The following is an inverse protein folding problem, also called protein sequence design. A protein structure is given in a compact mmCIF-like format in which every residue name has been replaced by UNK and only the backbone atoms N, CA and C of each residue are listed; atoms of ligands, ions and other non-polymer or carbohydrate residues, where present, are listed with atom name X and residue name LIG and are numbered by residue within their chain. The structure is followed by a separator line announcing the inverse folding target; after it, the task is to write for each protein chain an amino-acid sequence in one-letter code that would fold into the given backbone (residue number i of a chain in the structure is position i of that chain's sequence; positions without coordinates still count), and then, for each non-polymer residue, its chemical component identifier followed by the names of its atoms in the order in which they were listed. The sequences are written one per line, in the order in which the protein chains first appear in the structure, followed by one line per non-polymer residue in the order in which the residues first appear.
data_IF_852748224094
#
_entry.id   IF_852748224094
#
_cell.length_a   1.000
_cell.length_b   1.000
_cell.length_c   1.000
_cell.angle_alpha   90.00
_cell.angle_beta   90.00
_cell.angle_gamma   90.00
#
_symmetry.space_group_name_H-M   'P 1'
#
loop_
_entity.id
_entity.type
_entity.pdbx_description
1 polymer ?
#
# COMPACT_ATOMS: atom_id res chain seq x y z
N UNK A 1 -24.76 5.90 8.79
CA UNK A 1 -24.44 5.17 7.48
C UNK A 1 -23.39 5.83 7.02
N UNK A 2 -22.39 5.50 6.29
CA UNK A 2 -21.55 6.05 5.63
C UNK A 2 -21.74 6.12 4.28
N UNK A 3 -21.72 7.09 3.38
CA UNK A 3 -22.21 7.20 2.12
C UNK A 3 -21.43 6.28 1.02
N UNK A 4 -23.18 5.53 -0.01
CA UNK A 4 -22.62 4.44 -0.75
C UNK A 4 -21.34 4.83 -2.03
N UNK A 5 -20.94 5.86 -2.27
CA UNK A 5 -19.47 5.96 -2.67
C UNK A 5 -18.58 6.09 -1.87
N UNK A 6 -18.30 6.33 -0.57
CA UNK A 6 -17.27 5.78 0.78
C UNK A 6 -17.21 4.50 0.40
N UNK A 7 -18.15 3.65 0.73
CA UNK A 7 -18.23 1.96 0.50
C UNK A 7 -17.55 1.90 -0.56
N UNK A 8 -18.16 2.34 -1.90
CA UNK A 8 -17.28 1.57 -3.12
C UNK A 8 -15.92 2.09 -3.38
N UNK A 9 -15.30 3.20 -2.57
CA UNK A 9 -13.80 3.64 -2.65
C UNK A 9 -13.15 2.84 -1.42
N UNK A 10 -13.94 2.51 -0.53
CA UNK A 10 -13.10 1.81 0.61
C UNK A 10 -12.83 0.43 -0.22
N UNK A 11 -13.82 -0.31 -0.88
CA UNK A 11 -13.93 -1.51 -1.08
C UNK A 11 -12.70 -1.52 -2.39
N UNK A 12 -12.47 -0.57 -3.02
CA UNK A 12 -12.11 -0.18 -4.27
C UNK A 12 -10.35 -0.32 -3.56
N UNK A 13 -9.83 0.54 -2.49
CA UNK A 13 -8.84 0.29 -1.91
C UNK A 13 -8.60 -0.59 -1.49
N UNK A 14 -9.41 -1.43 -0.60
CA UNK A 14 -8.82 -2.58 -0.14
C UNK A 14 -8.39 -3.42 -0.88
N UNK A 15 -9.38 -3.41 -2.78
CA UNK A 15 -8.86 -4.22 -3.78
C UNK A 15 -7.16 -3.93 -3.89
N UNK A 16 -6.79 -2.81 -4.16
CA UNK A 16 -5.69 -2.40 -4.43
C UNK A 16 -4.76 -2.64 -3.67
N UNK A 17 -5.07 -2.23 -2.12
CA UNK A 17 -3.96 -2.66 -1.05
C UNK A 17 -3.54 -4.01 -1.28
N UNK A 18 -4.40 -5.26 -1.08
CA UNK A 18 -4.34 -6.92 -1.43
C UNK A 18 -3.78 -7.01 -2.60
N UNK A 19 -4.09 -6.20 -4.25
CA UNK A 19 -3.12 -6.54 -5.68
C UNK A 19 -1.42 -5.86 -4.97
N UNK A 20 -1.37 -5.06 -4.36
CA UNK A 20 -0.04 -4.17 -4.70
C UNK A 20 0.63 -5.18 -3.13
N UNK A 21 0.09 -6.18 -2.56
CA UNK A 21 0.96 -7.03 -1.01
C UNK A 21 1.33 -8.21 -2.12
N UNK A 22 0.38 -8.83 -3.11
CA UNK A 22 0.37 -9.79 -4.03
C UNK A 22 1.76 -9.59 -4.84
N UNK A 23 1.62 -8.41 -5.15
CA UNK A 23 2.35 -8.33 -6.44
C UNK A 23 4.00 -7.70 -5.75
N UNK A 24 4.28 -6.98 -4.59
CA UNK A 24 4.64 -7.18 -3.83
C UNK A 24 5.76 -7.81 -3.35
N UNK A 25 4.59 -9.20 -2.82
CA UNK A 25 5.06 -10.26 -2.67
C UNK A 25 5.78 -11.39 -3.66
N UNK A 26 5.24 -11.32 -5.04
CA UNK A 26 5.83 -11.99 -6.05
C UNK A 26 7.11 -11.73 -6.48
N UNK A 27 7.16 -10.22 -7.12
CA UNK A 27 8.44 -9.56 -6.80
C UNK A 27 9.72 -10.05 -5.90
N UNK A 28 9.16 -9.48 -4.84
CA UNK A 28 10.42 -10.44 -3.67
C UNK A 28 10.63 -11.75 -4.28
N UNK A 29 9.74 -12.68 -4.26
CA UNK A 29 9.92 -13.65 -4.47
C UNK A 29 10.71 -14.32 -5.87
N UNK A 30 10.74 -13.57 -7.03
CA UNK A 30 11.48 -13.40 -7.83
C UNK A 30 12.59 -13.31 -8.29
N UNK A 31 12.86 -12.09 -6.95
CA UNK A 31 14.41 -11.39 -6.83
C UNK A 31 14.75 -12.65 -6.07
N UNK A 32 14.39 -13.33 -5.12
CA UNK A 32 14.96 -14.27 -4.20
C UNK A 32 15.75 -15.51 -4.82
N UNK A 33 15.00 -15.94 -6.09
CA UNK A 33 14.99 -16.95 -7.01
C UNK A 33 15.91 -16.58 -8.02
N UNK A 34 16.01 -15.27 -8.17
CA UNK A 34 17.19 -14.97 -9.22
C UNK A 34 18.64 -14.91 -8.80
N UNK A 35 18.63 -14.26 -7.40
CA UNK A 35 20.05 -14.52 -6.74
C UNK A 35 20.30 -15.84 -6.60
N UNK A 36 19.49 -16.75 -6.30
CA UNK A 36 19.88 -18.22 -6.24
C UNK A 36 20.64 -18.72 -7.84
N UNK A 37 19.75 -18.30 -8.41
CA UNK A 37 20.21 -18.52 -10.02
C UNK A 37 21.37 -18.46 -9.97
N UNK A 38 21.43 -17.04 -9.87
CA UNK A 38 23.24 -16.30 -10.07
C UNK A 38 24.02 -16.89 -9.36
N UNK A 39 24.07 -17.21 -7.94
CA UNK A 39 24.93 -17.68 -7.20
C UNK A 39 25.28 -19.18 -7.72
N UNK A 40 23.63 -20.20 -7.85
CA UNK A 40 24.00 -21.40 -8.76
C UNK A 40 25.30 -21.04 -9.75
N UNK A 41 24.67 -20.64 -10.77
CA UNK A 41 25.93 -20.06 -12.35
C UNK A 41 26.88 -19.41 -11.81
N UNK A 42 27.38 -19.20 -10.61
CA UNK A 42 28.49 -18.27 -10.58
C UNK A 42 29.51 -19.53 -9.70
N UNK A 43 28.92 -20.65 -9.13
CA UNK A 43 29.78 -21.84 -8.78
C UNK A 43 30.88 -22.60 -10.48
N UNK A 44 30.10 -22.47 -11.52
CA UNK A 44 30.33 -22.83 -12.94
C UNK A 44 31.85 -21.99 -13.18
N UNK A 45 31.43 -20.84 -13.17
CA UNK A 45 32.30 -19.74 -13.99
C UNK A 45 33.79 -19.63 -13.13
N UNK A 46 35.00 -19.93 -14.11
CA UNK A 46 36.24 -19.35 -13.51
C UNK A 46 37.40 -18.50 -13.80
N UNK A 47 38.33 -17.96 -13.40
CA UNK A 47 39.33 -16.49 -14.21
C UNK A 47 38.49 -15.25 -14.15
N UNK A 48 38.55 -14.54 -15.01
CA UNK A 48 38.08 -13.15 -15.53
C UNK A 48 36.35 -13.10 -15.64
N UNK A 49 36.01 -14.16 -16.38
CA UNK A 49 34.53 -14.19 -16.19
C UNK A 49 33.52 -14.10 -15.45
N UNK A 50 34.34 -15.05 -13.92
CA UNK A 50 33.57 -15.10 -12.78
C UNK A 50 34.03 -13.66 -12.11
N UNK A 51 34.82 -13.08 -12.09
CA UNK A 51 35.21 -11.74 -11.44
C UNK A 51 34.38 -10.27 -12.00
N UNK A 52 33.61 -10.64 -13.32
CA UNK A 52 32.82 -9.67 -14.61
C UNK A 52 31.66 -10.09 -13.89
N UNK A 53 30.86 -11.63 -13.50
CA UNK A 53 30.31 -11.61 -12.83
C UNK A 53 29.86 -11.49 -11.24
N UNK A 54 30.72 -11.68 -11.13
CA UNK A 54 30.67 -10.97 -9.11
C UNK A 54 30.31 -9.48 -9.35
N UNK A 55 31.04 -8.81 -10.08
CA UNK A 55 30.82 -7.14 -9.81
C UNK A 55 28.83 -7.11 -10.41
N UNK A 56 28.32 -8.07 -11.27
CA UNK A 56 27.01 -7.34 -11.71
C UNK A 56 26.11 -8.54 -10.60
N UNK A 57 26.84 -9.52 -10.28
CA UNK A 57 25.82 -9.94 -8.97
C UNK A 57 25.74 -8.88 -7.63
N UNK A 58 26.78 -8.20 -7.41
CA UNK A 58 26.77 -7.05 -6.51
C UNK A 58 26.07 -6.47 -6.86
N UNK A 59 26.30 -5.54 -8.05
CA UNK A 59 25.03 -4.30 -8.53
C UNK A 59 23.52 -5.01 -8.54
N UNK A 60 23.30 -6.22 -8.84
CA UNK A 60 21.81 -6.62 -9.08
C UNK A 60 21.24 -6.59 -7.85
N UNK A 61 21.86 -7.43 -6.51
CA UNK A 61 21.93 -7.49 -5.26
C UNK A 61 21.58 -5.91 -4.74
N UNK A 62 22.38 -4.89 -4.77
CA UNK A 62 21.86 -3.64 -4.61
C UNK A 62 20.78 -3.16 -5.07
N UNK A 63 20.79 -3.33 -6.00
CA UNK A 63 19.57 -2.89 -6.81
C UNK A 63 17.80 -3.52 -6.23
N UNK A 64 18.18 -4.62 -6.08
CA UNK A 64 16.94 -5.36 -5.37
C UNK A 64 16.57 -5.20 -4.32
N UNK A 65 17.92 -4.79 -3.31
CA UNK A 65 17.88 -4.36 -2.00
C UNK A 65 16.87 -2.89 -2.07
N UNK A 66 17.17 -2.00 -3.13
CA UNK A 66 16.60 -0.71 -3.70
C UNK A 66 15.42 -0.95 -3.82
N UNK A 67 15.19 -1.55 -4.70
CA UNK A 67 13.57 -2.18 -4.96
C UNK A 67 12.70 -2.65 -3.85
N UNK A 68 12.99 -3.28 -3.13
CA UNK A 68 12.44 -4.13 -1.56
C UNK A 68 11.89 -2.86 -1.06
N UNK A 69 12.98 -1.92 -0.67
CA UNK A 69 12.96 -0.85 0.50
C UNK A 69 11.78 0.42 0.01
N UNK A 70 11.90 -0.15 -1.67
CA UNK A 70 10.78 0.94 -2.11
C UNK A 70 9.27 0.39 -2.50
N UNK A 71 9.32 -0.66 -2.46
CA UNK A 71 8.10 -1.76 -2.05
C UNK A 71 7.24 -1.56 -0.80
N UNK A 72 7.88 -1.87 -0.13
CA UNK A 72 7.93 -1.76 1.55
C UNK A 72 7.08 -0.33 1.84
N UNK A 73 8.39 0.93 1.59
CA UNK A 73 7.52 2.32 1.48
C UNK A 73 6.51 2.28 1.09
N UNK A 74 6.33 1.94 0.03
CA UNK A 74 4.86 2.04 -1.12
C UNK A 74 3.44 0.67 -0.47
N UNK A 75 3.87 0.20 0.31
CA UNK A 75 2.92 -1.11 0.99
C UNK A 75 2.80 0.23 2.04
N UNK A 76 3.50 0.46 3.14
CA UNK A 76 3.15 1.59 4.28
C UNK A 76 2.41 2.89 4.27
N UNK A 77 2.91 3.13 2.72
CA UNK A 77 1.88 4.46 2.31
C UNK A 77 0.31 4.18 1.85
N UNK A 78 0.10 3.07 0.87
CA UNK A 78 -1.09 2.69 0.81
C UNK A 78 -1.80 2.05 1.95
N UNK A 79 -1.47 1.54 3.07
CA UNK A 79 -1.55 0.91 4.18
C UNK A 79 -2.21 2.35 4.56
N UNK A 80 -1.41 3.42 5.11
CA UNK A 80 -1.75 4.74 5.60
C UNK A 80 -3.09 5.45 5.06
N UNK A 81 -2.47 5.53 3.81
CA UNK A 81 -4.24 5.71 2.69
C UNK A 81 -5.27 5.15 2.77
N UNK A 82 -5.02 3.75 3.25
CA UNK A 82 -6.50 2.91 3.79
C UNK A 82 -7.15 3.26 4.88
N UNK A 83 -6.25 3.55 5.97
CA UNK A 83 -6.47 3.79 7.36
C UNK A 83 -6.84 5.45 7.48
N UNK A 84 -6.35 6.35 7.01
CA UNK A 84 -6.55 7.66 7.27
C UNK A 84 -8.06 7.85 6.30
N UNK A 85 -8.08 6.90 4.83
CA UNK A 85 -9.60 6.98 4.44
C UNK A 85 -10.80 6.09 5.05
N UNK A 86 -10.47 5.42 6.14
CA UNK A 86 -11.55 4.82 6.87
C UNK A 86 -11.70 6.23 8.26
N UNK A 87 -10.65 6.51 8.72
CA UNK A 87 -10.68 8.11 10.06
C UNK A 87 -11.96 9.06 9.56
N UNK A 88 -11.19 9.22 7.99
CA UNK A 88 -11.85 10.27 7.69
C UNK A 88 -13.89 10.18 7.54
N UNK A 89 -13.77 9.11 7.43
CA UNK A 89 -15.50 9.22 7.21
C UNK A 89 -16.44 9.52 8.71
N UNK A 90 -15.34 8.49 9.69
CA UNK A 90 -15.67 8.14 10.96
C UNK A 90 -15.86 9.70 11.31
N UNK A 91 -15.03 10.78 11.31
CA UNK A 91 -15.16 12.37 11.18
C UNK A 91 -16.52 12.92 11.01
N UNK A 92 -16.51 12.79 9.73
CA UNK A 92 -17.35 13.26 8.87
C UNK A 92 -18.45 12.67 9.28
N UNK A 93 -18.96 11.70 9.76
CA UNK A 93 -20.01 10.82 10.07
C UNK A 93 -20.39 11.58 11.50
N UNK A 94 -19.56 11.71 12.27
CA UNK A 94 -19.94 12.09 13.26
C UNK A 94 -20.26 13.71 13.42
N UNK A 95 -19.73 13.98 12.58
CA UNK A 95 -20.09 15.60 12.17
C UNK A 95 -21.53 16.14 11.66
N UNK A 96 -21.88 15.05 10.71
CA UNK A 96 -23.16 14.78 10.32
C UNK A 96 -23.90 14.98 11.66
N UNK A 97 -23.94 13.68 12.67
CA UNK A 97 -24.71 13.31 13.48
C UNK A 97 -24.84 14.34 14.85
N UNK A 98 -23.74 15.06 14.83
CA UNK A 98 -23.64 16.60 16.00
C UNK A 98 -24.47 17.59 15.04
N UNK A 99 -24.14 17.71 13.88
CA UNK A 99 -25.08 18.79 12.99
C UNK A 99 -26.60 18.50 13.04
N UNK A 100 -27.06 17.17 12.80
CA UNK A 100 -28.69 16.56 12.31
C UNK A 100 -28.78 17.49 14.12
N UNK A 101 -28.16 16.76 15.03
CA UNK A 101 -29.07 16.79 16.90
C UNK A 101 -29.14 18.44 16.61
N UNK A 102 -27.88 19.39 16.64
CA UNK A 102 -27.91 20.47 16.83
C UNK A 102 -29.08 20.98 15.92
N UNK A 103 -29.48 20.87 14.71
CA UNK A 103 -30.55 21.01 13.71
C UNK A 103 -31.87 20.45 14.40
N UNK A 104 -32.21 19.35 15.21
CA UNK A 104 -33.16 19.11 15.60
C UNK A 104 -33.87 19.95 16.99
N UNK A 105 -32.65 19.80 17.54
CA UNK A 105 -32.62 21.11 19.07
C UNK A 105 -32.76 22.68 19.10
N UNK A 106 -32.73 23.17 17.73
CA UNK A 106 -32.78 24.52 17.32
C UNK A 106 -34.11 24.92 15.90
N UNK A 107 -34.86 23.57 15.57
CA UNK A 107 -36.31 23.85 14.88
C UNK A 107 -36.84 24.68 16.24
N UNK A 108 -36.93 26.10 16.19
CA UNK A 108 -38.21 26.71 16.60
C UNK A 108 -39.54 26.91 16.13
N UNK A 109 -40.66 26.55 16.62
CA UNK A 109 -41.65 26.55 16.15
C UNK A 109 -42.00 27.71 16.13
N UNK A 110 -41.85 28.09 14.50
CA UNK A 110 -41.60 29.34 14.11
C UNK A 110 -43.17 29.07 13.52
N UNK A 111 -44.01 30.37 13.12
CA UNK A 111 -45.67 29.75 12.51
C UNK A 111 -46.22 29.30 13.83
N UNK A 112 -47.71 30.03 14.30
CA UNK A 112 -47.59 31.09 13.70
C UNK A 112 -48.84 32.06 14.89
N UNK A 113 -49.78 32.99 15.11
CA UNK A 113 -49.95 33.69 16.22
C UNK A 113 -51.17 33.69 17.14
#
# INVERSE_FOLDING_TARGET
MSSPGFQADSAAMTRAVQGFEETASSAKTTMASLESELTETLRNYKGDQAVAFWDLQRRLQEKMTAAVRELDTMSQLVHTSHANYNSGDSDVHQSFQSVSHTVEGNVIPRLNP
#
